data_IF_304267378253
#
_entry.id   IF_304267378253
#
_cell.length_a   1.000
_cell.length_b   1.000
_cell.length_c   1.000
_cell.angle_alpha   90.00
_cell.angle_beta   90.00
_cell.angle_gamma   90.00
#
_symmetry.space_group_name_H-M   'P 1'
#
loop_
_entity.id
_entity.type
_entity.pdbx_description
1 polymer ?
#
# COMPACT_ATOMS: atom_id res chain seq x y z
N UNK A 1 19.92 18.10 -13.27
CA UNK A 1 18.51 18.34 -13.93
C UNK A 1 18.47 16.68 -14.79
N UNK A 2 18.45 16.20 -14.37
CA UNK A 2 18.73 14.83 -16.19
C UNK A 2 17.61 14.76 -16.19
N UNK A 3 16.98 15.35 -17.84
CA UNK A 3 16.14 14.55 -18.82
C UNK A 3 16.55 13.30 -18.56
N UNK A 4 15.82 12.41 -17.47
CA UNK A 4 15.75 11.33 -17.96
C UNK A 4 15.11 11.03 -19.17
N UNK A 5 15.96 9.75 -20.72
CA UNK A 5 15.08 10.07 -22.09
C UNK A 5 14.22 8.65 -21.31
N UNK A 6 12.56 9.40 -20.95
CA UNK A 6 11.41 8.57 -20.30
C UNK A 6 11.27 7.70 -21.81
N UNK A 7 11.82 7.05 -22.12
CA UNK A 7 10.95 5.63 -23.17
C UNK A 7 9.95 5.45 -22.47
N UNK A 8 8.50 5.57 -22.58
CA UNK A 8 7.41 5.32 -22.22
C UNK A 8 7.24 4.26 -22.83
N UNK A 9 7.24 2.81 -22.63
CA UNK A 9 7.22 1.61 -23.05
C UNK A 9 5.97 0.73 -22.28
N UNK A 10 5.37 -0.19 -23.14
CA UNK A 10 4.37 -1.27 -22.45
C UNK A 10 5.23 -2.06 -21.52
N UNK A 11 6.23 -2.42 -21.61
CA UNK A 11 7.20 -3.35 -20.83
C UNK A 11 7.45 -2.34 -19.39
N UNK A 12 7.93 -1.00 -19.73
CA UNK A 12 7.82 -0.91 -18.56
C UNK A 12 6.75 -0.10 -17.43
N UNK A 13 5.41 -0.14 -18.21
CA UNK A 13 4.17 0.24 -17.67
C UNK A 13 4.03 -1.26 -17.08
N UNK A 14 4.11 -2.32 -17.61
CA UNK A 14 3.74 -3.57 -17.01
C UNK A 14 4.91 -4.21 -15.67
N UNK A 15 6.06 -3.77 -15.98
CA UNK A 15 7.19 -3.47 -14.82
C UNK A 15 6.63 -2.63 -13.10
N UNK A 16 6.40 -1.79 -13.91
CA UNK A 16 6.08 -0.65 -12.60
C UNK A 16 4.22 -1.21 -11.80
N UNK A 17 3.95 -1.79 -12.50
CA UNK A 17 2.65 -2.53 -12.58
C UNK A 17 2.84 -3.72 -11.23
N UNK A 18 3.79 -4.91 -11.60
CA UNK A 18 4.06 -5.76 -10.67
C UNK A 18 5.00 -5.04 -9.76
N UNK A 19 5.33 -4.11 -9.18
CA UNK A 19 5.59 -3.29 -8.18
C UNK A 19 4.80 -2.27 -7.59
N UNK A 20 3.68 -2.56 -8.03
CA UNK A 20 2.41 -1.68 -7.44
C UNK A 20 2.44 -0.18 -7.32
N UNK A 21 3.09 0.57 -8.46
CA UNK A 21 3.49 1.78 -8.44
C UNK A 21 2.25 2.42 -9.50
N UNK A 22 0.89 2.34 -9.27
CA UNK A 22 0.32 2.30 -10.15
C UNK A 22 -0.14 4.01 -10.07
N UNK A 23 0.02 4.69 -9.75
CA UNK A 23 0.63 6.41 -10.46
C UNK A 23 1.50 6.03 -11.44
N UNK A 24 2.55 5.57 -11.39
CA UNK A 24 3.14 5.79 -12.75
C UNK A 24 3.09 5.24 -13.86
N UNK A 25 2.37 4.08 -13.73
CA UNK A 25 1.47 3.26 -14.78
C UNK A 25 1.11 3.73 -15.24
N UNK A 26 -0.16 4.89 -14.48
CA UNK A 26 -0.96 5.77 -15.13
C UNK A 26 -0.72 6.75 -16.03
N UNK A 27 0.78 7.18 -15.43
CA UNK A 27 1.15 8.03 -16.47
C UNK A 27 1.45 7.57 -17.88
N UNK A 28 2.57 6.59 -17.58
CA UNK A 28 2.92 5.82 -18.52
C UNK A 28 1.59 5.46 -19.70
N UNK A 29 0.59 4.44 -19.03
CA UNK A 29 -0.64 4.39 -20.45
C UNK A 29 -0.93 5.58 -20.69
N UNK A 30 -1.15 6.96 -20.33
CA UNK A 30 -1.49 8.48 -20.80
C UNK A 30 -0.83 9.06 -21.34
N UNK A 31 0.63 8.83 -21.03
CA UNK A 31 1.49 9.32 -22.76
C UNK A 31 1.57 7.90 -23.85
N UNK A 32 1.31 6.87 -23.57
CA UNK A 32 1.11 5.60 -24.76
C UNK A 32 -0.21 5.84 -25.44
N UNK A 33 -1.15 6.43 -24.83
CA UNK A 33 -2.41 6.87 -25.74
C UNK A 33 -2.36 7.58 -26.34
N UNK A 34 -1.76 8.93 -25.52
CA UNK A 34 -1.37 10.21 -26.39
C UNK A 34 -0.89 9.82 -27.76
N UNK A 35 -0.50 9.12 -27.68
CA UNK A 35 0.87 8.60 -29.21
C UNK A 35 -0.02 7.68 -30.14
N UNK A 36 -0.65 6.64 -29.28
CA UNK A 36 -1.52 5.70 -30.15
C UNK A 36 -2.97 5.86 -29.45
N UNK A 37 -4.23 6.33 -29.78
CA UNK A 37 -5.10 6.64 -29.18
C UNK A 37 -6.11 5.09 -29.57
N UNK A 38 -6.11 4.35 -30.64
CA UNK A 38 -6.70 3.40 -30.97
C UNK A 38 -6.54 1.78 -30.95
N UNK A 39 -5.30 2.07 -29.26
CA UNK A 39 -4.92 0.81 -28.95
C UNK A 39 -6.10 0.56 -27.63
N UNK A 40 -6.91 0.04 -28.12
CA UNK A 40 -8.14 -0.36 -26.77
C UNK A 40 -7.19 -1.04 -25.40
N UNK A 41 -6.08 -2.17 -25.99
CA UNK A 41 -5.24 -2.45 -25.12
C UNK A 41 -5.00 -1.45 -23.72
N UNK A 42 -4.49 -0.47 -24.30
CA UNK A 42 -3.40 0.66 -23.49
C UNK A 42 -4.86 1.26 -22.71
N UNK A 43 -6.08 1.56 -23.28
CA UNK A 43 -7.20 2.13 -21.99
C UNK A 43 -7.87 1.24 -21.27
N UNK A 44 -8.01 -0.31 -21.63
CA UNK A 44 -8.48 -1.17 -20.72
C UNK A 44 -6.99 -1.33 -19.85
N UNK A 45 -5.77 -1.55 -20.06
CA UNK A 45 -4.31 -1.20 -19.15
C UNK A 45 -4.77 -0.15 -17.65
N UNK A 46 -4.80 1.24 -18.55
CA UNK A 46 -5.21 2.37 -17.48
C UNK A 46 -6.41 2.21 -16.68
N UNK A 47 -7.62 1.63 -17.41
CA UNK A 47 -8.58 1.13 -16.18
C UNK A 47 -8.25 0.61 -15.64
N UNK A 48 -7.50 -0.33 -15.53
CA UNK A 48 -7.53 -1.61 -14.39
C UNK A 48 -6.30 -1.00 -13.57
N UNK A 49 -5.13 -0.26 -14.02
CA UNK A 49 -4.15 0.44 -12.57
C UNK A 49 -5.42 1.54 -12.18
N UNK A 50 -6.03 2.04 -12.18
CA UNK A 50 -6.91 3.23 -11.97
C UNK A 50 -7.75 2.94 -10.99
N UNK A 51 -8.55 1.48 -11.04
CA UNK A 51 -9.40 0.16 -9.72
C UNK A 51 -8.46 -0.13 -8.44
N UNK A 52 -7.09 -0.47 -9.66
CA UNK A 52 -6.14 -0.88 -8.52
C UNK A 52 -5.34 0.10 -7.41
N UNK A 53 -5.47 1.35 -8.02
CA UNK A 53 -5.07 2.63 -6.80
C UNK A 53 -6.39 2.95 -6.34
N UNK A 54 -7.69 3.08 -6.59
CA UNK A 54 -8.49 2.86 -5.95
C UNK A 54 -8.79 1.96 -4.89
N UNK A 55 -8.39 1.09 -4.76
CA UNK A 55 -8.37 -0.32 -4.51
C UNK A 55 -7.51 0.02 -2.84
N UNK A 56 -6.32 0.11 -3.58
CA UNK A 56 -5.22 0.78 -2.70
C UNK A 56 -5.57 1.46 -1.85
N UNK A 57 -5.91 3.05 -2.19
CA UNK A 57 -6.47 4.17 -1.00
C UNK A 57 -7.98 3.39 -0.32
N UNK A 58 -8.26 2.75 -0.88
CA UNK A 58 -9.66 2.33 0.08
C UNK A 58 -8.94 1.44 1.16
N UNK A 59 -8.33 1.09 1.11
CA UNK A 59 -8.04 -0.25 1.60
C UNK A 59 -6.99 0.50 3.06
N UNK A 60 -6.39 1.89 2.23
CA UNK A 60 -4.75 2.41 2.81
C UNK A 60 -5.87 2.68 4.04
N UNK A 61 -6.69 3.47 3.82
CA UNK A 61 -8.15 4.54 4.74
C UNK A 61 -8.73 3.95 5.85
N UNK A 62 -9.10 2.15 5.67
CA UNK A 62 -9.12 1.22 6.83
C UNK A 62 -7.93 0.52 8.04
N UNK A 63 -6.83 0.61 6.91
CA UNK A 63 -5.80 -0.26 7.77
C UNK A 63 -5.30 0.64 9.15
N UNK A 64 -4.50 1.81 8.99
CA UNK A 64 -4.12 2.95 10.11
C UNK A 64 -5.10 2.81 11.28
N UNK A 65 -6.23 3.66 10.81
CA UNK A 65 -7.24 3.76 11.91
C UNK A 65 -7.53 2.66 12.94
N UNK A 66 -8.00 1.06 12.42
CA UNK A 66 -7.93 0.20 12.92
C UNK A 66 -7.22 -0.77 13.25
N UNK A 67 -5.75 -0.77 13.84
CA UNK A 67 -4.22 -1.15 13.75
C UNK A 67 -4.19 -0.30 15.32
N UNK A 68 -4.60 0.98 15.59
CA UNK A 68 -4.14 1.72 16.87
C UNK A 68 -5.11 0.82 17.92
N UNK A 69 -6.14 0.75 18.22
CA UNK A 69 -6.86 0.04 19.12
C UNK A 69 -6.38 -1.03 19.31
N UNK A 70 -6.13 -1.85 18.44
CA UNK A 70 -5.54 -3.21 18.48
C UNK A 70 -4.00 -3.45 18.83
N UNK A 71 -3.27 -2.19 18.82
CA UNK A 71 -1.84 -1.81 19.76
C UNK A 71 -2.38 -1.49 21.15
N UNK A 72 -3.34 -1.05 21.33
CA UNK A 72 -3.39 -0.20 22.78
C UNK A 72 -4.35 -1.65 23.41
N UNK A 73 -5.23 -2.31 22.91
CA UNK A 73 -5.33 -3.67 23.77
C UNK A 73 -4.49 -4.49 24.16
N UNK A 74 -3.33 -4.71 23.68
CA UNK A 74 -2.11 -5.60 23.34
C UNK A 74 -0.92 -4.91 24.72
N UNK A 75 -0.86 -3.62 23.94
CA UNK A 75 -0.33 -3.36 25.27
C UNK A 75 -0.91 -3.12 26.60
N UNK A 76 -1.99 -3.16 26.68
CA UNK A 76 -2.94 -3.07 28.24
C UNK A 76 -2.55 -4.53 28.39
N UNK A 77 -2.71 -5.46 27.47
CA UNK A 77 -2.44 -7.22 27.92
C UNK A 77 -1.08 -6.98 28.62
N UNK A 78 0.14 -6.19 28.01
CA UNK A 78 1.24 -6.53 29.11
C UNK A 78 1.58 -6.03 30.03
N UNK A 79 1.11 -4.32 30.10
CA UNK A 79 0.84 -4.20 31.76
C UNK A 79 -0.12 -5.22 32.79
N UNK A 80 -1.07 -5.80 32.18
CA UNK A 80 -2.07 -6.50 33.32
C UNK A 80 -0.75 -7.95 33.39
N UNK A 81 -0.07 -8.27 32.53
CA UNK A 81 0.35 -9.30 32.93
C UNK A 81 1.71 -9.03 33.63
N UNK A 82 2.35 -7.69 33.10
CA UNK A 82 3.40 -7.47 34.29
C UNK A 82 3.26 -7.53 35.82
N UNK A 83 1.89 -6.59 35.96
CA UNK A 83 1.70 -6.38 37.15
C UNK A 83 1.25 -7.89 38.00
N UNK A 84 0.76 -9.12 37.16
CA UNK A 84 0.56 -10.17 37.85
C UNK A 84 1.91 -10.76 38.23
N UNK A 85 2.51 -10.68 37.82
CA UNK A 85 4.04 -11.32 37.65
C UNK A 85 4.46 -10.56 38.65
N UNK A 86 4.55 -9.70 39.10
CA UNK A 86 4.77 -8.35 40.27
C UNK A 86 4.21 -9.17 41.42
N UNK A 87 2.41 -9.24 41.64
CA UNK A 87 1.98 -10.02 42.67
C UNK A 87 2.23 -11.77 42.82
N UNK A 88 2.56 -12.16 41.94
CA UNK A 88 3.14 -13.45 42.27
C UNK A 88 4.32 -13.45 42.76
N UNK A 89 5.19 -12.65 42.59
CA UNK A 89 6.48 -12.88 43.19
C UNK A 89 6.48 -12.44 44.69
N UNK A 90 5.14 -11.02 45.29
CA UNK A 90 5.03 -11.02 46.52
C UNK A 90 4.63 -11.70 47.16
N UNK A 91 3.73 -12.83 46.71
CA UNK A 91 2.77 -14.07 47.41
C UNK A 91 3.80 -15.13 47.17
N UNK A 92 4.93 -15.17 46.88
CA UNK A 92 6.20 -16.50 46.93
C UNK A 92 6.94 -15.62 48.08
N UNK A 93 7.50 -14.54 48.70
CA UNK A 93 7.90 -14.33 49.58
C UNK A 93 8.24 -13.66 51.14
N UNK A 94 6.36 -14.09 51.04
CA UNK A 94 5.99 -14.00 52.53
C UNK A 94 5.44 -15.24 52.40
#
# INVERSE_FOLDING_TARGET
MSQEVDIYTETMAKVYADQGHWLKVIDIYRHLLAIEPERLDYADALAEAENRLKMKEMNSRKAPEQLVPLFREWIELLFKFDKLQKLKKLKRIR
#
